data_IF_868615305552
#
_entry.id   IF_868615305552
#
_cell.length_a   1.000
_cell.length_b   1.000
_cell.length_c   1.000
_cell.angle_alpha   90.00
_cell.angle_beta   90.00
_cell.angle_gamma   90.00
#
_symmetry.space_group_name_H-M   'P 1'
#
loop_
_entity.id
_entity.type
_entity.pdbx_description
1 polymer ?
#
# COMPACT_ATOMS: atom_id res chain seq x y z
N UNK A 1 18.23 -40.92 5.35
CA UNK A 1 17.56 -40.24 6.44
C UNK A 1 18.29 -39.48 7.27
N UNK A 2 18.32 -38.19 6.48
CA UNK A 2 19.46 -37.05 6.51
C UNK A 2 18.37 -35.32 6.35
N UNK A 3 17.54 -35.47 5.92
CA UNK A 3 16.50 -34.28 5.28
C UNK A 3 15.79 -33.73 6.45
N UNK A 4 15.16 -34.43 7.09
CA UNK A 4 14.50 -33.74 7.96
C UNK A 4 14.70 -32.94 9.27
N UNK A 5 16.33 -33.42 9.73
CA UNK A 5 16.52 -32.28 10.34
C UNK A 5 17.34 -31.36 10.29
N UNK A 6 17.83 -30.58 9.32
CA UNK A 6 17.91 -29.29 8.41
C UNK A 6 16.73 -28.30 8.38
N UNK A 7 15.41 -28.86 8.15
CA UNK A 7 14.03 -27.87 8.10
C UNK A 7 13.35 -27.99 9.43
N UNK A 8 14.12 -28.17 10.49
CA UNK A 8 13.27 -28.10 11.77
C UNK A 8 14.20 -26.39 12.14
N UNK A 9 12.52 -26.27 12.77
CA UNK A 9 13.10 -24.26 12.86
C UNK A 9 13.55 -24.38 14.04
N UNK A 10 13.92 -25.20 15.42
CA UNK A 10 14.40 -25.19 16.44
C UNK A 10 15.82 -25.75 16.44
N UNK A 11 16.49 -26.03 15.24
CA UNK A 11 17.47 -26.08 15.30
C UNK A 11 18.43 -25.19 14.84
N UNK A 12 19.55 -24.97 15.62
CA UNK A 12 20.20 -23.50 16.17
C UNK A 12 20.80 -23.32 14.94
N UNK A 13 21.25 -24.68 14.15
CA UNK A 13 22.10 -24.52 12.33
C UNK A 13 21.27 -23.96 11.34
N UNK A 14 19.63 -23.68 11.71
CA UNK A 14 18.84 -23.39 10.58
C UNK A 14 18.71 -22.17 10.86
N UNK A 15 18.52 -21.88 12.30
CA UNK A 15 18.41 -20.37 12.84
C UNK A 15 19.51 -18.94 12.50
N UNK A 16 21.44 -19.38 12.43
CA UNK A 16 22.28 -19.36 11.90
C UNK A 16 22.38 -19.06 10.65
N UNK A 17 21.68 -19.93 9.92
CA UNK A 17 21.80 -19.72 8.61
C UNK A 17 20.75 -18.33 8.10
N UNK A 18 19.65 -18.45 8.52
CA UNK A 18 18.59 -17.59 8.06
C UNK A 18 18.14 -15.90 8.89
N UNK A 19 19.85 -16.28 9.31
CA UNK A 19 19.69 -14.17 10.04
C UNK A 19 20.17 -13.78 8.55
N UNK A 20 18.93 -12.91 8.17
CA UNK A 20 19.10 -11.76 7.43
C UNK A 20 20.36 -10.73 8.10
N UNK A 21 21.29 -10.48 7.14
CA UNK A 21 22.36 -9.66 7.77
C UNK A 21 22.18 -8.39 7.28
N UNK A 22 21.57 -7.52 8.49
CA UNK A 22 21.29 -6.04 8.27
C UNK A 22 22.30 -5.56 7.73
N UNK A 23 22.25 -4.86 6.54
CA UNK A 23 23.25 -4.38 6.12
C UNK A 23 23.89 -3.42 6.83
N UNK A 24 25.38 -3.03 7.13
CA UNK A 24 25.82 -1.82 7.79
C UNK A 24 25.63 -0.95 7.02
N UNK A 25 24.75 0.23 7.08
CA UNK A 25 24.68 1.03 6.38
C UNK A 25 25.74 2.39 6.98
N UNK A 26 26.60 2.11 7.53
CA UNK A 26 28.20 2.71 7.64
C UNK A 26 28.98 3.08 6.70
N UNK A 27 29.10 4.18 6.33
CA UNK A 27 29.62 5.16 5.23
C UNK A 27 29.04 5.26 3.54
N UNK A 28 27.72 5.61 4.17
CA UNK A 28 26.73 5.67 2.64
C UNK A 28 27.18 7.43 2.86
N UNK A 29 27.17 7.85 1.71
CA UNK A 29 27.77 9.60 1.86
C UNK A 29 25.99 10.28 1.61
N UNK A 30 26.27 10.84 2.84
CA UNK A 30 24.73 11.42 3.20
C UNK A 30 23.59 10.95 4.23
N UNK A 31 24.28 9.38 4.86
CA UNK A 31 23.26 8.99 5.74
C UNK A 31 24.21 9.40 6.55
N UNK A 32 23.60 10.07 7.98
CA UNK A 32 24.09 10.30 9.18
C UNK A 32 24.47 8.80 10.18
N UNK A 33 25.83 8.87 10.41
CA UNK A 33 25.92 7.51 11.46
C UNK A 33 24.83 7.64 12.70
N UNK A 34 24.47 6.49 12.94
CA UNK A 34 23.81 6.67 14.23
C UNK A 34 24.42 6.53 15.17
N UNK A 35 24.31 8.24 16.24
CA UNK A 35 25.09 7.31 17.43
C UNK A 35 25.57 6.48 18.36
N UNK A 36 26.19 6.54 19.20
CA UNK A 36 26.20 5.01 19.69
C UNK A 36 25.49 4.78 21.00
N UNK A 37 24.94 6.22 21.50
CA UNK A 37 23.34 6.25 22.55
C UNK A 37 22.04 6.09 21.48
N UNK A 38 22.16 6.17 20.01
CA UNK A 38 20.85 5.62 19.71
C UNK A 38 20.71 4.12 19.42
N UNK A 39 21.97 3.56 19.26
CA UNK A 39 22.32 2.03 18.69
C UNK A 39 22.01 1.05 20.22
N UNK A 40 22.37 1.55 21.80
CA UNK A 40 21.93 1.34 22.81
C UNK A 40 20.10 1.15 23.10
N UNK A 41 19.53 2.42 22.39
CA UNK A 41 18.72 2.57 22.84
C UNK A 41 17.61 1.60 22.28
N UNK A 42 17.73 1.68 20.89
CA UNK A 42 17.29 0.50 20.10
C UNK A 42 17.36 -0.70 20.23
N UNK A 43 18.75 -1.37 20.49
CA UNK A 43 18.87 -2.48 21.24
C UNK A 43 18.03 -2.70 22.53
N UNK A 44 18.22 -1.44 23.24
CA UNK A 44 17.28 -1.73 24.43
C UNK A 44 15.75 -1.97 24.81
N UNK A 45 15.21 -0.96 23.66
CA UNK A 45 13.75 -0.67 23.00
C UNK A 45 13.65 -2.35 22.29
N UNK A 46 14.08 -2.65 21.56
CA UNK A 46 13.92 -4.62 21.26
C UNK A 46 13.89 -5.25 22.06
N UNK A 47 14.75 -5.03 23.35
CA UNK A 47 14.91 -6.28 24.24
C UNK A 47 13.61 -5.78 25.18
N UNK A 48 13.08 -4.71 25.78
CA UNK A 48 11.93 -4.87 26.52
C UNK A 48 10.04 -4.53 25.49
N UNK A 49 10.23 -4.81 24.08
CA UNK A 49 9.48 -5.37 23.71
C UNK A 49 8.72 -3.56 23.23
N UNK A 50 9.34 -2.69 23.47
CA UNK A 50 9.16 -1.36 23.84
C UNK A 50 8.52 -0.70 22.51
N UNK A 51 7.41 -0.41 21.94
CA UNK A 51 6.99 0.39 20.22
C UNK A 51 7.77 1.55 20.39
N UNK A 52 8.02 2.21 19.03
CA UNK A 52 8.41 3.55 18.84
C UNK A 52 7.42 4.36 18.77
N UNK A 53 7.96 5.17 19.10
CA UNK A 53 7.03 6.22 19.20
C UNK A 53 6.62 6.88 17.58
N UNK A 54 5.21 7.21 17.14
CA UNK A 54 5.00 7.57 16.23
C UNK A 54 5.48 8.77 15.80
N UNK A 55 5.26 9.51 15.04
CA UNK A 55 5.53 11.37 14.64
C UNK A 55 4.73 11.77 14.80
N UNK A 56 4.67 12.92 15.74
CA UNK A 56 4.22 14.13 15.91
C UNK A 56 3.37 14.65 14.91
N UNK A 57 3.44 14.31 13.37
CA UNK A 57 3.26 14.72 12.31
C UNK A 57 2.15 13.48 11.22
N UNK A 58 1.68 12.15 12.09
CA UNK A 58 1.59 11.30 11.86
C UNK A 58 -0.16 11.56 11.45
N UNK A 59 -0.85 12.53 12.17
CA UNK A 59 -1.94 12.64 12.04
C UNK A 59 -2.39 13.84 11.27
N UNK A 60 -1.89 14.50 10.87
CA UNK A 60 -1.57 15.69 9.65
C UNK A 60 -1.36 14.89 7.93
N UNK A 61 -0.22 13.66 8.11
CA UNK A 61 -0.23 13.05 7.26
C UNK A 61 -1.29 11.99 6.75
N UNK A 62 -1.78 11.05 7.79
CA UNK A 62 -3.05 10.42 7.59
C UNK A 62 -4.17 11.45 6.68
N UNK A 63 -4.30 12.27 7.39
CA UNK A 63 -5.68 13.60 6.89
C UNK A 63 -5.19 13.90 5.22
N UNK A 64 -3.95 14.14 5.09
CA UNK A 64 -4.05 14.47 3.80
C UNK A 64 -3.85 13.16 2.61
N UNK A 65 -3.42 12.09 3.17
CA UNK A 65 -3.52 10.92 2.31
C UNK A 65 -5.00 10.33 2.06
N UNK A 66 -5.38 10.47 3.13
CA UNK A 66 -7.20 9.93 3.18
C UNK A 66 -7.83 10.90 2.64
N UNK A 67 -7.50 12.24 2.63
CA UNK A 67 -8.73 13.05 1.81
C UNK A 67 -8.29 13.13 0.45
N UNK A 68 -6.85 12.90 0.15
CA UNK A 68 -6.85 12.85 -1.41
C UNK A 68 -7.60 11.57 -2.16
N UNK A 69 -6.86 10.28 -1.30
CA UNK A 69 -7.25 9.20 -2.10
C UNK A 69 -8.90 9.13 -1.79
N UNK A 70 -9.54 9.49 -0.90
CA UNK A 70 -10.69 9.37 -0.71
C UNK A 70 -11.57 10.70 -1.68
N UNK A 71 -10.77 11.84 -1.94
CA UNK A 71 -11.65 12.79 -3.33
C UNK A 71 -11.51 11.97 -4.54
N UNK A 72 -9.83 11.21 -4.50
CA UNK A 72 -10.30 10.82 -5.61
C UNK A 72 -11.03 9.51 -6.88
N UNK A 73 -11.20 8.69 -5.25
CA UNK A 73 -12.54 7.39 -5.38
C UNK A 73 -13.38 7.80 -5.63
N UNK A 74 -14.65 8.90 -4.69
CA UNK A 74 -15.18 9.06 -5.09
C UNK A 74 -16.17 9.73 -6.73
N UNK A 75 -14.51 10.91 -7.12
CA UNK A 75 -14.63 11.42 -8.17
C UNK A 75 -14.59 10.37 -9.71
N UNK A 76 -13.75 9.58 -9.39
CA UNK A 76 -13.99 8.14 -9.69
C UNK A 76 -15.71 7.56 -10.41
N UNK A 77 -16.35 7.07 -9.29
CA UNK A 77 -17.59 6.32 -9.03
C UNK A 77 -17.98 7.52 -9.96
N UNK A 78 -18.24 9.19 -9.63
CA UNK A 78 -19.26 9.93 -10.24
C UNK A 78 -18.84 10.15 -11.40
N UNK A 79 -17.64 9.94 -12.29
CA UNK A 79 -17.57 9.77 -13.47
C UNK A 79 -18.06 8.60 -14.02
N UNK A 80 -18.13 7.65 -13.24
CA UNK A 80 -18.60 6.09 -14.12
C UNK A 80 -19.80 6.08 -14.10
N UNK A 81 -20.67 6.47 -13.27
CA UNK A 81 -21.79 6.88 -13.41
C UNK A 81 -22.30 7.81 -14.30
N UNK A 82 -21.50 8.64 -14.28
CA UNK A 82 -21.75 9.81 -15.49
C UNK A 82 -21.63 9.42 -16.96
N UNK A 83 -20.86 8.42 -17.15
CA UNK A 83 -20.70 7.65 -18.11
C UNK A 83 -22.00 6.69 -18.84
N UNK A 84 -22.74 6.32 -17.65
CA UNK A 84 -23.73 4.94 -17.63
C UNK A 84 -24.59 5.61 -18.00
N UNK A 85 -25.36 6.83 -17.88
CA UNK A 85 -26.23 7.79 -17.37
C UNK A 85 -25.95 8.19 -18.94
N UNK A 86 -25.60 8.43 -19.75
CA UNK A 86 -25.78 8.91 -20.83
C UNK A 86 -26.63 8.50 -21.82
N UNK A 87 -27.42 8.95 -22.17
CA UNK A 87 -28.95 8.49 -23.27
C UNK A 87 -28.04 8.63 -24.07
N UNK A 88 -28.38 7.59 -24.72
CA UNK A 88 -28.16 7.79 -26.77
C UNK A 88 -29.08 7.91 -27.74
N UNK A 89 -30.24 7.83 -26.85
CA UNK A 89 -31.90 8.46 -27.26
C UNK A 89 -32.28 9.37 -27.66
N UNK A 90 -31.05 10.58 -27.69
CA UNK A 90 -31.30 11.70 -28.09
C UNK A 90 -31.04 11.99 -29.54
N UNK A 91 -30.18 11.08 -30.36
CA UNK A 91 -29.54 11.07 -31.72
C UNK A 91 -30.34 11.21 -32.27
N UNK A 92 -30.17 11.88 -32.96
CA UNK A 92 -30.96 12.13 -34.30
C UNK A 92 -31.16 11.86 -35.31
N UNK A 93 -30.06 10.22 -35.75
CA UNK A 93 -30.10 9.37 -36.54
C UNK A 93 -30.67 8.20 -35.89
N UNK A 94 -30.31 7.62 -34.57
CA UNK A 94 -30.89 6.77 -33.59
C UNK A 94 -32.68 6.84 -34.26
N UNK A 95 -33.35 8.18 -34.07
CA UNK A 95 -34.88 8.36 -34.69
C UNK A 95 -34.73 7.88 -35.76
N UNK A 96 -33.68 8.41 -36.88
CA UNK A 96 -34.20 7.76 -38.15
C UNK A 96 -34.54 6.80 -38.66
N UNK A 97 -33.56 5.97 -37.79
CA UNK A 97 -33.40 4.40 -38.21
C UNK A 97 -33.78 3.49 -37.72
N UNK A 98 -34.89 3.88 -35.93
CA UNK A 98 -35.39 3.00 -35.28
C UNK A 98 -37.16 3.37 -35.62
N UNK A 99 -37.26 4.85 -35.88
CA UNK A 99 -38.35 5.04 -35.64
C UNK A 99 -39.43 4.44 -37.09
N UNK A 100 -38.39 4.24 -38.60
CA UNK A 100 -38.99 3.97 -39.73
C UNK A 100 -40.27 2.53 -39.81
N UNK A 101 -39.41 1.52 -38.40
CA UNK A 101 -40.40 0.45 -38.42
C UNK A 101 -41.34 0.36 -37.32
N UNK A 102 -41.41 1.68 -36.72
CA UNK A 102 -42.43 2.08 -35.92
C UNK A 102 -44.43 2.10 -36.19
N UNK A 103 -44.58 2.06 -37.42
CA UNK A 103 -45.98 2.69 -38.44
C UNK A 103 -46.36 0.88 -39.24
N UNK A 104 -46.69 0.56 -37.87
CA UNK A 104 -47.86 -0.95 -38.12
C UNK A 104 -48.51 -1.12 -37.08
N UNK A 105 -49.75 -0.49 -36.21
CA UNK A 105 -50.53 -1.19 -35.90
C UNK A 105 -51.31 0.20 -35.53
#
# INVERSE_FOLDING_TARGET
>A
MRYSEFENPKNPEFIENHKIQKREVSGIPGVREPTVYEQLRDAARKSYGVTEAVSSDYPAMFAMILGLVGALVVTTIYIIVAMVSIDPEKDSIIYRMTTTRMKKD
#
